data_IF_511644513610
#
_entry.id   IF_511644513610
#
_cell.length_a   1.000
_cell.length_b   1.000
_cell.length_c   1.000
_cell.angle_alpha   90.00
_cell.angle_beta   90.00
_cell.angle_gamma   90.00
#
_symmetry.space_group_name_H-M   'P 1'
#
loop_
_entity.id
_entity.type
_entity.pdbx_description
1 polymer ?
#
# COMPACT_ATOMS: atom_id res chain seq x y z
N UNK A 1 10.00 27.76 -4.09
CA UNK A 1 8.57 26.85 -4.36
C UNK A 1 8.73 25.82 -3.65
N UNK A 2 8.39 25.97 -2.36
CA UNK A 2 8.33 24.09 -1.72
C UNK A 2 6.92 23.39 -1.84
N UNK A 3 7.53 22.38 -2.50
CA UNK A 3 6.41 21.57 -3.02
C UNK A 3 5.21 20.93 -2.23
N UNK A 4 4.30 20.67 -2.49
CA UNK A 4 3.15 19.98 -1.62
C UNK A 4 3.87 18.72 -1.25
N UNK A 5 3.51 18.73 0.00
CA UNK A 5 3.73 17.60 0.44
C UNK A 5 5.64 17.12 1.24
N UNK A 6 6.44 18.64 0.90
CA UNK A 6 7.50 18.51 1.50
C UNK A 6 8.34 17.78 2.82
N UNK A 7 7.38 19.21 3.72
CA UNK A 7 7.41 18.37 5.10
C UNK A 7 7.22 16.58 5.42
N UNK A 8 6.29 16.68 5.42
CA UNK A 8 5.54 15.12 4.96
C UNK A 8 6.44 13.74 4.71
N UNK A 9 6.90 14.40 3.35
CA UNK A 9 8.21 13.67 2.19
C UNK A 9 9.16 13.20 3.27
N UNK A 10 9.40 14.53 3.73
CA UNK A 10 10.67 14.21 4.52
C UNK A 10 10.31 13.24 5.90
N UNK A 11 9.61 13.22 6.44
CA UNK A 11 9.34 12.55 7.87
C UNK A 11 8.86 10.88 6.80
N UNK A 12 8.06 10.93 6.35
CA UNK A 12 7.96 9.56 5.90
C UNK A 12 9.40 9.00 5.42
N UNK A 13 10.12 9.54 4.57
CA UNK A 13 11.38 8.79 3.97
C UNK A 13 12.32 8.66 5.41
N UNK A 14 12.25 9.34 6.29
CA UNK A 14 12.94 9.07 7.41
C UNK A 14 12.55 7.58 7.75
N UNK A 15 10.80 8.06 8.28
CA UNK A 15 10.23 6.25 8.67
C UNK A 15 10.43 5.20 7.67
N UNK A 16 10.71 5.36 6.57
CA UNK A 16 10.64 3.89 5.80
C UNK A 16 11.75 3.51 5.82
N UNK A 17 13.22 4.13 6.12
CA UNK A 17 14.66 3.70 6.00
C UNK A 17 15.92 4.56 6.61
N UNK A 18 15.31 5.48 7.15
CA UNK A 18 16.50 6.51 7.50
C UNK A 18 16.68 6.92 8.87
N UNK A 19 15.72 6.22 9.29
CA UNK A 19 15.49 6.70 11.12
C UNK A 19 15.59 5.81 12.25
N UNK A 20 16.21 5.73 13.37
CA UNK A 20 16.50 5.14 14.17
C UNK A 20 16.04 3.33 14.71
N UNK A 21 14.17 3.86 14.75
CA UNK A 21 12.89 3.35 14.48
C UNK A 21 12.41 3.54 13.28
N UNK A 22 13.08 2.32 12.21
CA UNK A 22 12.24 1.94 10.96
C UNK A 22 11.16 1.40 10.57
N UNK A 23 10.08 1.74 9.90
CA UNK A 23 9.01 1.16 9.87
C UNK A 23 9.15 -0.14 8.99
N UNK A 24 8.63 -1.51 9.45
CA UNK A 24 8.57 -2.08 9.03
C UNK A 24 7.30 -2.77 7.86
N UNK A 25 6.01 -1.91 8.25
CA UNK A 25 4.52 -2.27 7.26
C UNK A 25 4.48 -0.65 7.23
N UNK A 26 3.98 -1.04 5.59
CA UNK A 26 3.39 0.33 4.90
C UNK A 26 1.89 -0.16 4.58
N UNK A 27 0.75 0.68 4.80
CA UNK A 27 -0.37 0.20 4.65
C UNK A 27 -0.87 1.59 3.68
N UNK A 28 -1.21 1.21 2.18
CA UNK A 28 -1.26 2.15 1.42
C UNK A 28 -3.35 1.54 1.21
N UNK A 29 -3.80 3.09 1.55
CA UNK A 29 -5.14 2.65 1.26
C UNK A 29 -5.83 3.62 0.53
N UNK A 30 -6.46 3.18 -0.93
CA UNK A 30 -7.23 4.02 -1.75
C UNK A 30 -6.26 4.49 -2.76
N UNK A 31 -4.95 4.21 -2.43
CA UNK A 31 -4.41 5.03 -2.86
C UNK A 31 -4.08 4.46 -4.63
N UNK A 32 -3.47 4.77 -5.58
CA UNK A 32 -3.84 4.43 -7.27
C UNK A 32 -2.09 3.83 -7.59
N UNK A 33 -1.00 4.80 -7.01
CA UNK A 33 0.50 4.54 -7.36
C UNK A 33 0.60 5.31 -8.96
N UNK A 34 0.00 6.44 -8.79
CA UNK A 34 0.32 7.11 -9.72
C UNK A 34 1.27 8.32 -9.44
N UNK A 35 1.59 8.65 -8.68
CA UNK A 35 3.13 9.37 -8.04
C UNK A 35 3.85 8.34 -7.95
N UNK A 36 4.85 9.24 -9.19
CA UNK A 36 6.35 8.11 -8.81
C UNK A 36 7.38 8.32 -8.00
N UNK A 37 7.04 9.41 -7.47
CA UNK A 37 8.10 10.35 -6.35
C UNK A 37 7.80 9.11 -5.21
N UNK A 38 6.61 8.97 -4.99
CA UNK A 38 6.37 7.93 -3.77
C UNK A 38 6.09 6.73 -3.72
N UNK A 39 6.13 5.84 -5.03
CA UNK A 39 6.66 4.78 -5.20
C UNK A 39 8.25 4.75 -5.35
N UNK A 40 9.03 5.56 -5.89
CA UNK A 40 10.27 5.10 -5.80
C UNK A 40 10.53 5.06 -4.29
N UNK A 41 10.17 5.80 -3.55
CA UNK A 41 10.35 5.42 -1.73
C UNK A 41 9.89 4.06 -1.22
N UNK A 42 8.62 3.81 -1.99
CA UNK A 42 8.38 2.56 -1.26
C UNK A 42 9.24 1.57 -1.83
N UNK A 43 9.74 2.09 -3.35
CA UNK A 43 11.00 0.84 -3.59
C UNK A 43 11.65 0.40 -3.09
N UNK A 44 12.45 1.81 -2.90
CA UNK A 44 13.45 1.80 -2.11
C UNK A 44 13.58 1.48 -0.78
N UNK A 45 12.66 1.18 0.08
CA UNK A 45 12.22 0.57 1.50
C UNK A 45 11.65 -0.91 1.48
N UNK A 46 11.63 -1.48 -0.07
CA UNK A 46 10.96 -2.82 -0.37
C UNK A 46 12.71 -3.72 -0.58
N UNK A 47 13.88 -2.60 -0.87
CA UNK A 47 15.05 -3.44 -0.90
C UNK A 47 15.58 -4.37 0.36
N UNK A 48 14.52 -3.47 1.98
CA UNK A 48 14.60 -4.40 2.70
C UNK A 48 13.82 -5.59 3.17
N UNK A 49 14.40 -6.89 3.52
CA UNK A 49 13.28 -7.67 3.76
C UNK A 49 12.76 -8.08 5.11
N UNK A 50 12.74 -7.13 5.73
CA UNK A 50 12.09 -6.94 6.82
C UNK A 50 10.63 -5.95 6.85
N UNK A 51 10.78 -5.43 5.45
CA UNK A 51 9.69 -4.07 5.28
C UNK A 51 8.39 -5.15 4.22
N UNK A 52 7.45 -4.40 5.17
CA UNK A 52 6.43 -5.48 3.67
C UNK A 52 5.74 -4.36 3.31
N UNK A 53 4.70 -4.21 2.30
CA UNK A 53 3.82 -3.58 1.77
C UNK A 53 2.67 -3.67 1.69
N UNK A 54 0.98 -3.86 2.01
CA UNK A 54 0.02 -3.73 1.92
C UNK A 54 -0.70 -2.63 1.17
N UNK A 55 -1.46 -2.95 0.14
CA UNK A 55 -2.20 -2.52 -0.87
C UNK A 55 -3.48 -2.71 -0.60
N UNK A 56 -4.58 -2.13 -0.27
CA UNK A 56 -5.53 -2.08 -0.54
C UNK A 56 -6.31 -0.97 -1.37
N UNK A 57 -6.92 -1.53 -2.69
CA UNK A 57 -7.54 -0.78 -3.53
C UNK A 57 -8.22 -1.33 -4.21
N UNK A 58 -9.69 -0.52 -4.20
CA UNK A 58 -10.73 -1.34 -4.91
C UNK A 58 -10.92 -1.64 -6.42
N UNK A 59 -9.87 -0.78 -7.25
CA UNK A 59 -9.40 -1.01 -8.45
C UNK A 59 -7.78 -0.57 -8.57
N UNK A 60 -7.01 -1.08 -9.27
CA UNK A 60 -5.53 -1.14 -9.60
C UNK A 60 -5.32 -1.00 -11.17
N UNK A 61 -4.82 -0.20 -11.76
CA UNK A 61 -4.32 -0.29 -13.05
C UNK A 61 -3.73 -1.42 -13.27
N UNK A 62 -3.60 -1.67 -14.52
CA UNK A 62 -2.83 -3.46 -14.96
C UNK A 62 -1.08 -3.17 -14.50
N UNK A 63 -0.83 -1.64 -15.19
CA UNK A 63 0.70 -1.21 -14.61
C UNK A 63 0.94 -1.13 -13.32
N UNK A 64 0.22 -0.30 -12.70
CA UNK A 64 0.45 -0.96 -10.80
C UNK A 64 0.39 -2.17 -10.58
N UNK A 65 -0.25 -3.20 -10.75
CA UNK A 65 -0.30 -4.42 -10.37
C UNK A 65 0.90 -5.43 -10.69
N UNK A 66 1.06 -5.38 -12.18
CA UNK A 66 2.40 -5.74 -12.59
C UNK A 66 3.25 -5.09 -11.92
N UNK A 67 3.68 -4.19 -11.66
CA UNK A 67 4.67 -3.24 -10.51
C UNK A 67 4.88 -4.29 -9.37
N UNK A 68 3.52 -4.06 -8.81
CA UNK A 68 3.61 -4.64 -7.11
C UNK A 68 3.62 -5.80 -6.63
N UNK A 69 2.72 -6.50 -7.76
CA UNK A 69 2.40 -7.90 -7.33
C UNK A 69 3.71 -9.17 -7.55
N UNK A 70 4.42 -8.71 -8.46
CA UNK A 70 5.86 -9.29 -8.46
C UNK A 70 6.76 -9.23 -7.29
N UNK A 71 6.10 -8.72 -6.52
CA UNK A 71 7.65 -8.34 -5.00
C UNK A 71 7.13 -9.20 -4.15
N UNK A 72 8.27 -10.24 -3.54
CA UNK A 72 8.23 -11.19 -2.41
C UNK A 72 7.48 -10.16 -0.87
N UNK A 73 7.75 -9.34 -0.84
CA UNK A 73 7.41 -8.47 0.26
C UNK A 73 6.06 -7.32 0.31
N UNK A 74 5.22 -7.82 -0.79
CA UNK A 74 4.15 -6.92 -1.23
C UNK A 74 2.88 -7.61 -1.20
N UNK A 75 2.18 -7.63 -0.88
CA UNK A 75 0.22 -7.54 -0.64
C UNK A 75 -0.73 -6.84 -1.20
N UNK A 76 -0.82 -7.22 -2.24
CA UNK A 76 -1.96 -6.78 -3.26
C UNK A 76 -3.43 -7.22 -2.84
N UNK A 77 -4.30 -6.50 -2.55
CA UNK A 77 -5.84 -6.84 -2.30
C UNK A 77 -6.35 -5.40 -3.34
N UNK A 78 -7.25 -6.41 -4.14
CA UNK A 78 -8.32 -5.47 -4.77
C UNK A 78 -9.49 -5.92 -4.58
N UNK A 79 -10.74 -5.57 -5.53
CA UNK A 79 -12.40 -6.14 -5.62
C UNK A 79 -12.11 -7.57 -6.14
N UNK A 80 -11.08 -7.57 -7.40
CA UNK A 80 -11.26 -9.03 -8.17
C UNK A 80 -9.91 -9.57 -8.23
N UNK A 81 -8.46 -9.64 -7.57
CA UNK A 81 -7.55 -10.11 -7.64
C UNK A 81 -7.42 -9.85 -6.20
N UNK A 82 -6.17 -10.62 -5.93
CA UNK A 82 -5.46 -10.49 -4.62
C UNK A 82 -4.29 -11.34 -4.92
N UNK A 83 -2.52 -10.78 -4.64
CA UNK A 83 -1.38 -11.57 -4.74
C UNK A 83 -0.59 -11.00 -3.38
N UNK A 84 -0.33 -12.40 -2.69
CA UNK A 84 0.64 -12.55 -1.82
C UNK A 84 1.78 -12.97 -2.15
N UNK A 85 3.07 -11.92 -1.96
CA UNK A 85 4.77 -12.17 -2.08
C UNK A 85 4.65 -12.97 -3.33
N UNK A 86 4.38 -12.44 -4.68
CA UNK A 86 4.36 -12.93 -5.96
C UNK A 86 3.53 -13.97 -5.89
N UNK A 87 2.32 -14.44 -5.16
CA UNK A 87 1.35 -15.30 -5.60
C UNK A 87 0.29 -15.35 -5.98
N UNK A 88 -0.80 -15.08 -7.26
CA UNK A 88 -1.63 -14.45 -7.46
C UNK A 88 -2.63 -15.62 -6.97
N UNK A 89 -3.57 -15.60 -6.08
CA UNK A 89 -4.95 -15.76 -5.89
C UNK A 89 -5.90 -15.73 -6.24
N UNK A 90 -6.64 -16.70 -6.81
CA UNK A 90 -7.99 -16.60 -6.87
C UNK A 90 -8.85 -16.11 -6.03
N UNK A 91 -9.72 -14.98 -6.25
CA UNK A 91 -10.52 -14.10 -4.92
C UNK A 91 -11.76 -15.02 -4.90
N UNK A 92 -11.50 -15.92 -3.79
CA UNK A 92 -13.15 -16.23 -3.45
C UNK A 92 -13.77 -14.67 -3.16
N UNK A 93 -14.99 -14.91 -3.55
CA UNK A 93 -15.41 -13.40 -4.06
C UNK A 93 -16.00 -13.10 -2.80
N UNK A 94 -16.01 -13.47 -0.96
CA UNK A 94 -16.12 -12.75 0.30
C UNK A 94 -15.42 -11.84 0.74
N UNK A 95 -14.01 -11.55 0.26
CA UNK A 95 -12.75 -11.45 1.11
C UNK A 95 -13.30 -9.84 1.99
N UNK A 96 -13.18 -9.43 0.77
CA UNK A 96 -13.51 -7.76 0.31
C UNK A 96 -15.08 -7.33 1.08
N UNK A 97 -16.13 -7.99 1.08
CA UNK A 97 -16.95 -7.74 1.89
C UNK A 97 -16.60 -7.59 3.67
N UNK A 98 -16.07 -8.81 3.96
CA UNK A 98 -15.81 -9.29 5.11
C UNK A 98 -14.71 -7.82 6.04
N UNK A 99 -13.64 -7.78 4.99
CA UNK A 99 -12.96 -6.41 5.11
C UNK A 99 -13.47 -5.30 4.98
N UNK A 100 -14.28 -5.03 4.30
CA UNK A 100 -15.07 -3.59 4.32
C UNK A 100 -16.00 -3.21 5.32
N UNK A 101 -16.60 -4.63 6.00
CA UNK A 101 -17.93 -4.60 6.76
C UNK A 101 -16.64 -4.76 8.24
N UNK A 102 -15.39 -5.06 8.08
CA UNK A 102 -14.89 -5.32 9.01
C UNK A 102 -14.40 -3.14 9.90
N UNK A 103 -14.35 -2.65 8.30
CA UNK A 103 -13.72 -1.41 8.62
C UNK A 103 -14.56 -0.45 8.32
N UNK A 104 -16.25 -0.50 8.07
CA UNK A 104 -17.35 -0.08 8.66
C UNK A 104 -17.60 0.08 10.34
N UNK A 105 -17.17 -1.39 10.44
CA UNK A 105 -17.95 -1.74 11.67
C UNK A 105 -16.60 -1.51 12.77
N UNK A 106 -15.87 -1.09 12.43
CA UNK A 106 -14.55 -0.14 12.95
C UNK A 106 -14.73 1.56 13.32
N UNK A 107 -15.98 2.02 12.94
CA UNK A 107 -16.21 3.46 13.27
C UNK A 107 -15.81 4.27 12.42
N UNK A 108 -15.17 3.80 10.95
CA UNK A 108 -14.54 5.31 10.00
C UNK A 108 -15.57 6.00 9.12
N UNK A 109 -16.09 6.05 9.57
CA UNK A 109 -17.30 6.92 8.88
C UNK A 109 -16.95 8.36 8.89
N UNK A 110 -16.18 9.17 9.69
CA UNK A 110 -16.11 10.40 9.90
C UNK A 110 -15.24 11.13 9.65
N UNK A 111 -14.25 10.57 8.15
CA UNK A 111 -13.17 11.46 7.58
C UNK A 111 -13.87 11.62 6.10
N UNK A 112 -14.63 11.90 5.76
CA UNK A 112 -15.20 12.49 4.78
C UNK A 112 -16.21 13.51 4.45
N UNK A 113 -15.89 14.55 5.44
CA UNK A 113 -17.14 15.98 4.89
C UNK A 113 -15.62 16.69 4.29
#
# INVERSE_FOLDING_TARGET
MTQPYQALGSVFRGALGQDHNPLHRLACIGYGFRDEHVNTLIENALTRTDFTVLIFAKVLSDEAWNRWNTKNNVIVVTENRCAIKGEVGAVIPRPMEVLIQNAKDMNMENWAR
#
